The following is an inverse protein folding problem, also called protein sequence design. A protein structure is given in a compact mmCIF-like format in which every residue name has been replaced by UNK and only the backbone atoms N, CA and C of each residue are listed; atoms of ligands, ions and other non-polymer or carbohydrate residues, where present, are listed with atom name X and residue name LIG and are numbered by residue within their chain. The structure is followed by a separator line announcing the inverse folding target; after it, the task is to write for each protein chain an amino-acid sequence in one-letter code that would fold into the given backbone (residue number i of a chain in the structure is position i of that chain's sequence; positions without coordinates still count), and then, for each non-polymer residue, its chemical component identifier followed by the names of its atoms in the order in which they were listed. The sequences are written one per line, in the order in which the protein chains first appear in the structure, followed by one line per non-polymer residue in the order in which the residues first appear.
data_IF_320823813909
#
_entry.id   IF_320823813909
#
_cell.length_a   1.000
_cell.length_b   1.000
_cell.length_c   1.000
_cell.angle_alpha   90.00
_cell.angle_beta   90.00
_cell.angle_gamma   90.00
#
_symmetry.space_group_name_H-M   'P 1'
#
loop_
_entity.id
_entity.type
_entity.pdbx_description
1 polymer ?
#
# COMPACT_ATOMS: atom_id res chain seq x y z
N UNK A 1 -33.88 -32.10 -20.36
CA UNK A 1 -32.84 -30.87 -20.53
C UNK A 1 -33.53 -29.48 -19.58
N UNK A 2 -33.13 -29.10 -18.67
CA UNK A 2 -32.38 -27.90 -18.64
C UNK A 2 -32.11 -27.68 -17.03
N UNK A 3 -30.95 -27.75 -16.95
CA UNK A 3 -30.60 -27.16 -15.42
C UNK A 3 -30.31 -25.60 -15.53
N UNK A 4 -31.25 -25.45 -14.54
CA UNK A 4 -30.69 -23.91 -14.64
C UNK A 4 -29.90 -23.25 -13.14
N UNK A 5 -28.60 -23.62 -13.80
CA UNK A 5 -27.44 -22.71 -12.81
C UNK A 5 -28.18 -21.70 -13.01
N UNK A 6 -28.39 -20.99 -11.65
CA UNK A 6 -28.52 -19.41 -11.73
C UNK A 6 -26.95 -19.27 -10.64
N UNK A 7 -26.01 -18.76 -11.54
CA UNK A 7 -24.74 -18.65 -10.96
C UNK A 7 -24.48 -16.94 -10.62
N UNK A 8 -25.29 -16.38 -10.24
CA UNK A 8 -25.04 -14.69 -9.70
C UNK A 8 -23.25 -14.71 -9.53
N UNK A 9 -22.40 -14.40 -10.58
CA UNK A 9 -21.54 -13.70 -10.64
C UNK A 9 -21.78 -12.22 -10.61
N UNK A 10 -21.57 -11.57 -9.46
CA UNK A 10 -21.64 -10.11 -8.80
C UNK A 10 -20.56 -9.62 -9.82
N UNK A 11 -20.91 -9.50 -11.20
CA UNK A 11 -19.64 -8.42 -11.74
C UNK A 11 -20.46 -7.06 -11.55
N UNK A 12 -20.40 -6.87 -9.90
CA UNK A 12 -20.55 -5.31 -9.62
C UNK A 12 -19.51 -4.61 -9.96
N UNK A 13 -18.86 -3.54 -10.99
CA UNK A 13 -17.70 -2.96 -11.06
C UNK A 13 -17.54 -2.18 -9.49
N UNK A 14 -16.15 -2.54 -9.10
CA UNK A 14 -15.62 -2.27 -8.18
C UNK A 14 -15.12 -0.80 -7.84
N UNK A 15 -16.76 0.12 -7.57
CA UNK A 15 -16.44 1.62 -7.51
C UNK A 15 -15.92 2.29 -5.99
N UNK A 16 -14.83 2.25 -6.90
CA UNK A 16 -13.89 3.48 -5.71
C UNK A 16 -12.49 2.67 -5.22
N UNK A 17 -11.55 3.08 -5.92
CA UNK A 17 -9.93 2.50 -5.83
C UNK A 17 -9.68 1.26 -6.55
N UNK A 18 -8.53 1.25 -6.94
CA UNK A 18 -7.78 0.09 -8.13
C UNK A 18 -7.44 -1.08 -7.29
N UNK A 19 -7.62 -2.03 -7.71
CA UNK A 19 -6.89 -3.27 -6.81
C UNK A 19 -5.99 -2.87 -5.71
N UNK A 20 -5.52 -3.70 -4.89
CA UNK A 20 -4.29 -3.70 -4.38
C UNK A 20 -3.20 -4.42 -4.61
N UNK A 21 -1.84 -4.13 -4.38
CA UNK A 21 -0.95 -4.54 -5.43
C UNK A 21 -0.12 -4.94 -4.23
N UNK A 22 0.98 -6.14 -4.94
CA UNK A 22 1.91 -7.08 -4.08
C UNK A 22 3.41 -7.51 -4.43
N UNK A 23 4.61 -7.24 -4.03
CA UNK A 23 5.23 -7.50 -4.48
C UNK A 23 5.84 -9.33 -4.19
N UNK A 24 6.87 -9.62 -4.83
CA UNK A 24 7.18 -11.25 -4.97
C UNK A 24 7.51 -11.78 -3.83
N UNK A 25 8.07 -11.38 -2.56
CA UNK A 25 7.77 -11.33 -0.92
C UNK A 25 6.24 -11.22 -0.62
N UNK A 26 5.43 -10.91 -1.18
CA UNK A 26 4.01 -10.65 -0.82
C UNK A 26 3.82 -9.89 0.31
N UNK A 27 4.18 -8.64 0.72
CA UNK A 27 4.03 -7.58 0.92
C UNK A 27 3.49 -6.67 -0.14
N UNK A 28 2.64 -5.79 0.50
CA UNK A 28 1.42 -4.75 0.08
C UNK A 28 2.35 -3.49 -0.80
N UNK A 29 2.28 -3.02 -2.02
CA UNK A 29 3.16 -1.95 -2.61
C UNK A 29 2.13 -1.14 -2.47
N UNK A 30 0.76 -1.33 -3.37
CA UNK A 30 -0.15 -0.28 -3.23
C UNK A 30 -1.34 -0.25 -2.89
N UNK A 31 -1.81 1.04 -1.92
CA UNK A 31 -2.93 0.92 -1.40
C UNK A 31 -4.23 1.79 -1.86
N UNK A 32 -4.78 1.66 -3.08
CA UNK A 32 -5.32 2.68 -3.17
C UNK A 32 -6.48 3.69 -3.15
N UNK A 33 -7.00 2.45 -1.80
CA UNK A 33 -8.39 3.30 -1.08
C UNK A 33 -7.53 4.50 -0.20
N UNK A 34 -6.07 4.28 0.38
CA UNK A 34 -5.65 5.03 1.36
C UNK A 34 -4.65 5.86 0.42
N UNK A 35 -4.79 6.01 -1.40
CA UNK A 35 -3.94 7.07 -2.13
C UNK A 35 -2.26 6.72 -1.77
N UNK A 36 -1.82 5.38 -1.02
CA UNK A 36 -0.01 5.19 -0.81
C UNK A 36 0.19 4.39 -1.72
N UNK A 37 1.66 4.58 -1.81
CA UNK A 37 2.67 3.38 -2.17
C UNK A 37 3.61 3.61 -1.20
N UNK A 38 4.00 2.13 -0.98
CA UNK A 38 4.79 1.53 0.32
C UNK A 38 5.79 0.67 -0.23
N UNK A 39 7.18 1.32 0.02
CA UNK A 39 8.53 0.44 -0.79
C UNK A 39 9.29 -0.34 0.36
N UNK A 40 9.99 -1.11 0.35
CA UNK A 40 10.65 -2.47 1.40
C UNK A 40 11.84 -2.49 0.97
N UNK A 41 13.06 -2.54 1.72
CA UNK A 41 14.20 -2.48 1.91
C UNK A 41 14.58 -4.23 1.43
N UNK A 42 15.62 -4.51 1.34
CA UNK A 42 16.30 -5.98 1.28
C UNK A 42 16.02 -7.06 2.16
N UNK A 43 15.60 -6.58 3.60
CA UNK A 43 15.31 -7.32 4.58
C UNK A 43 13.59 -7.30 4.86
N UNK A 44 12.99 -7.11 3.45
CA UNK A 44 11.51 -7.55 3.52
C UNK A 44 10.68 -6.12 4.72
N UNK A 45 11.23 -4.98 5.13
CA UNK A 45 10.85 -4.28 5.99
C UNK A 45 10.02 -3.19 4.83
N UNK A 46 9.44 -2.46 5.84
CA UNK A 46 9.19 -1.12 4.77
C UNK A 46 9.96 -0.02 5.55
N UNK A 47 10.10 0.87 4.12
CA UNK A 47 11.45 1.76 4.44
C UNK A 47 10.85 3.26 4.14
N UNK A 48 9.68 3.32 3.03
CA UNK A 48 9.37 4.74 2.81
C UNK A 48 7.80 4.32 2.34
N UNK A 49 6.81 4.99 3.00
CA UNK A 49 5.32 5.10 2.35
C UNK A 49 5.22 6.89 2.04
N UNK A 50 4.37 6.48 0.30
CA UNK A 50 4.31 8.13 -0.11
C UNK A 50 3.03 8.22 -0.79
N UNK A 51 2.15 9.36 -0.42
CA UNK A 51 0.92 9.87 -1.19
C UNK A 51 0.71 9.91 -2.08
N UNK A 52 0.07 8.72 -3.17
CA UNK A 52 0.42 9.13 -4.60
C UNK A 52 -0.05 10.84 -4.99
N UNK A 53 -0.97 11.26 -4.69
CA UNK A 53 -1.51 12.90 -5.29
C UNK A 53 0.02 13.61 -4.70
N UNK A 54 0.57 13.74 -3.12
CA UNK A 54 0.84 14.92 -2.60
C UNK A 54 2.78 14.04 -2.36
N UNK A 55 3.63 15.26 -2.55
CA UNK A 55 4.67 14.81 -2.04
C UNK A 55 5.35 14.38 -0.41
N UNK A 56 3.79 13.65 -0.05
CA UNK A 56 4.08 13.95 1.50
C UNK A 56 4.20 12.18 1.06
N UNK A 57 5.36 12.19 2.26
CA UNK A 57 6.27 10.56 2.78
C UNK A 57 6.83 10.21 4.50
N UNK A 58 6.61 9.24 4.62
CA UNK A 58 7.06 8.79 5.95
C UNK A 58 8.59 8.15 4.96
N UNK A 59 9.40 8.21 5.97
CA UNK A 59 10.33 7.43 5.77
C UNK A 59 10.81 6.76 7.06
N UNK A 60 11.00 5.30 7.20
CA UNK A 60 11.08 4.18 7.82
C UNK A 60 12.75 4.16 8.05
N UNK A 61 13.31 4.79 9.03
CA UNK A 61 14.57 4.23 9.55
C UNK A 61 14.60 2.23 10.10
N UNK A 62 15.05 1.74 10.08
CA UNK A 62 15.24 0.30 10.22
C UNK A 62 16.16 0.26 10.99
N UNK A 63 16.99 -0.03 12.31
CA UNK A 63 18.06 -0.31 13.05
C UNK A 63 18.25 -2.12 12.22
N UNK A 64 19.96 -2.06 11.80
CA UNK A 64 20.03 -3.25 11.20
C UNK A 64 19.74 -4.45 11.74
N UNK A 65 19.15 -4.72 12.94
CA UNK A 65 18.56 -5.96 13.60
C UNK A 65 16.92 -6.18 13.41
N UNK A 66 16.21 -5.25 12.59
CA UNK A 66 15.08 -5.45 12.25
C UNK A 66 13.69 -4.71 13.25
N UNK A 67 14.01 -4.56 14.72
CA UNK A 67 13.35 -3.71 15.42
C UNK A 67 12.99 -2.16 14.94
N UNK A 68 11.80 -1.79 14.45
CA UNK A 68 11.57 -0.90 14.25
C UNK A 68 12.08 0.76 15.48
N UNK A 69 12.84 1.33 14.99
CA UNK A 69 13.32 2.22 15.73
C UNK A 69 12.76 3.33 15.02
N UNK A 70 11.28 3.81 15.74
CA UNK A 70 10.87 4.99 15.73
C UNK A 70 10.16 5.54 14.32
N UNK A 71 8.48 5.61 14.41
CA UNK A 71 7.93 6.09 13.29
C UNK A 71 8.59 7.44 13.41
N UNK A 72 8.94 7.67 12.37
CA UNK A 72 9.32 9.53 12.10
C UNK A 72 8.11 9.70 11.16
N UNK A 73 7.08 10.17 11.89
CA UNK A 73 6.45 10.94 10.93
C UNK A 73 6.67 12.80 10.58
N UNK A 74 7.56 12.82 10.09
CA UNK A 74 8.33 13.63 9.50
C UNK A 74 7.27 14.64 8.42
N UNK A 75 6.49 15.62 9.31
CA UNK A 75 5.35 16.65 8.59
C UNK A 75 6.63 17.44 7.84
N UNK A 76 6.37 17.54 6.21
CA UNK A 76 6.95 18.40 5.44
C UNK A 76 5.86 19.59 5.14
N UNK A 77 5.83 20.60 6.22
CA UNK A 77 5.10 22.13 6.05
C UNK A 77 6.28 22.33 5.29
N UNK A 78 6.49 23.03 3.92
CA UNK A 78 7.04 23.52 3.22
C UNK A 78 6.30 25.15 3.25
N UNK A 79 7.20 26.50 4.30
CA UNK A 79 6.85 27.36 4.21
C UNK A 79 7.30 27.93 3.29
N UNK A 80 6.94 28.39 2.25
CA UNK A 80 7.44 29.80 1.34
C UNK A 80 6.84 30.96 2.11
#
# INVERSE_FOLDING_TARGET
VVGFAFGIKNNLPRTGAGDYTYDHNGNMVVDPHKNITTTYNHLNLPEKIEENDSAKFIEIINDAIGTNSGTASKKMIQIR
#
